data_IF_656849397634
#
_entry.id   IF_656849397634
#
_cell.length_a   1.000
_cell.length_b   1.000
_cell.length_c   1.000
_cell.angle_alpha   90.00
_cell.angle_beta   90.00
_cell.angle_gamma   90.00
#
_symmetry.space_group_name_H-M   'P 1'
#
loop_
_entity.id
_entity.type
_entity.pdbx_description
1 polymer ?
#
# COMPACT_ATOMS: atom_id res chain seq x y z
N UNK A 1 -28.40 1.10 6.48
CA UNK A 1 -27.59 0.54 5.46
C UNK A 1 -26.17 1.10 7.08
N UNK A 2 -25.49 0.58 7.45
CA UNK A 2 -24.50 1.20 8.59
C UNK A 2 -23.16 1.46 7.46
N UNK A 3 -23.34 2.75 7.26
CA UNK A 3 -21.92 3.67 6.71
C UNK A 3 -20.46 2.67 7.19
N UNK A 4 -20.32 1.48 6.29
CA UNK A 4 -18.80 1.37 7.12
C UNK A 4 -18.08 2.23 7.10
N UNK A 5 -17.13 3.03 8.21
CA UNK A 5 -16.70 4.36 8.14
C UNK A 5 -15.36 3.79 7.61
N UNK A 6 -14.84 3.96 6.61
CA UNK A 6 -13.19 3.95 6.15
C UNK A 6 -12.44 4.14 7.30
N UNK A 7 -11.90 2.99 8.09
CA UNK A 7 -10.26 3.17 8.53
C UNK A 7 -9.29 3.48 7.90
N UNK A 8 -8.61 4.29 7.90
CA UNK A 8 -7.41 4.50 7.97
C UNK A 8 -6.61 3.72 8.50
N UNK A 9 -5.85 2.90 8.36
CA UNK A 9 -4.73 2.29 9.28
C UNK A 9 -3.69 2.76 9.78
N UNK A 10 -2.54 3.08 8.25
CA UNK A 10 -1.96 3.77 8.48
C UNK A 10 -1.35 4.73 7.58
N UNK A 11 -0.25 5.57 7.64
CA UNK A 11 0.31 6.61 6.33
C UNK A 11 1.82 6.63 6.41
N UNK A 12 2.60 6.50 5.72
CA UNK A 12 3.66 6.29 5.88
C UNK A 12 4.65 6.94 4.62
N UNK A 13 6.36 7.24 4.84
CA UNK A 13 6.73 7.31 3.64
C UNK A 13 7.74 6.62 2.77
N UNK A 14 8.03 6.45 2.20
CA UNK A 14 9.04 5.16 1.65
C UNK A 14 10.70 6.11 1.73
N UNK A 15 11.46 4.87 1.74
CA UNK A 15 12.92 5.61 1.22
C UNK A 15 13.08 6.52 0.52
N UNK A 16 13.99 7.82 0.73
CA UNK A 16 14.61 8.86 -0.36
C UNK A 16 13.19 9.24 -0.92
N UNK A 17 11.90 9.50 -0.23
CA UNK A 17 10.30 9.80 -0.41
C UNK A 17 10.28 9.96 -1.12
N UNK A 18 9.92 8.94 -1.98
CA UNK A 18 9.65 9.01 -3.70
C UNK A 18 8.16 8.32 -3.57
N UNK A 19 7.66 7.52 -2.21
CA UNK A 19 5.99 7.25 -2.15
C UNK A 19 5.63 7.57 -1.07
N UNK A 20 4.24 8.10 -0.55
CA UNK A 20 3.29 8.11 0.50
C UNK A 20 2.55 6.93 -0.58
N UNK A 21 2.62 6.39 1.30
CA UNK A 21 1.70 4.98 1.28
C UNK A 21 0.95 5.01 2.46
N UNK A 22 -1.12 5.01 1.97
CA UNK A 22 -1.36 4.84 3.14
C UNK A 22 -2.37 3.72 3.02
N UNK A 23 -2.72 3.20 3.45
CA UNK A 23 -3.39 1.77 3.37
C UNK A 23 -4.82 1.69 4.50
N UNK A 24 -5.70 1.06 4.36
CA UNK A 24 -6.59 0.98 5.29
C UNK A 24 -7.47 -0.65 4.72
N UNK A 25 -8.53 -0.94 5.86
CA UNK A 25 -8.79 -2.19 5.61
C UNK A 25 -9.18 -3.04 4.12
N UNK A 26 -9.63 -2.22 2.97
CA UNK A 26 -10.32 -2.47 1.75
C UNK A 26 -8.90 -1.93 0.22
N UNK A 27 -7.94 -1.39 0.93
CA UNK A 27 -7.00 -1.06 -0.21
C UNK A 27 -5.71 -0.01 0.31
N UNK A 28 -5.11 -0.20 -0.46
CA UNK A 28 -3.65 0.66 -0.47
C UNK A 28 -3.41 1.60 -1.46
N UNK A 29 -3.28 2.97 -0.77
CA UNK A 29 -3.17 3.58 -2.04
C UNK A 29 -1.47 4.49 -1.49
N UNK A 30 -0.93 4.34 -2.95
CA UNK A 30 0.27 4.82 -3.28
C UNK A 30 0.39 5.82 -4.09
N UNK A 31 1.49 6.99 -3.77
CA UNK A 31 1.20 8.47 -4.16
C UNK A 31 2.46 8.41 -4.63
N UNK A 32 3.00 8.46 -5.93
CA UNK A 32 4.21 8.81 -6.52
C UNK A 32 4.69 9.64 -6.76
N UNK A 33 5.10 10.67 -6.07
CA UNK A 33 5.85 11.38 -5.73
C UNK A 33 6.70 12.38 -6.64
N UNK A 34 7.45 11.62 -7.23
CA UNK A 34 8.20 11.75 -8.68
C UNK A 34 7.70 12.09 -9.67
N UNK A 35 6.44 10.72 -10.13
CA UNK A 35 5.62 11.18 -11.10
C UNK A 35 4.25 11.76 -10.90
N UNK A 36 4.44 12.03 -9.96
CA UNK A 36 3.10 12.97 -9.01
C UNK A 36 1.80 12.39 -9.77
N UNK A 37 1.54 10.75 -9.28
CA UNK A 37 0.69 10.07 -9.82
C UNK A 37 0.11 9.25 -8.44
N UNK A 38 -1.01 8.97 -8.59
CA UNK A 38 -1.86 8.58 -7.51
C UNK A 38 -2.40 6.68 -8.10
N UNK A 39 -2.27 5.72 -7.57
CA UNK A 39 -2.66 4.48 -7.95
C UNK A 39 -3.18 3.96 -6.84
N UNK A 40 -4.07 2.94 -6.87
CA UNK A 40 -4.83 2.19 -5.77
C UNK A 40 -5.13 0.61 -5.87
N UNK A 41 -4.28 -0.26 -5.01
CA UNK A 41 -4.43 -1.35 -5.10
C UNK A 41 -5.71 -1.78 -3.78
N UNK A 42 -6.37 -2.73 -4.93
CA UNK A 42 -7.45 -3.09 -4.19
C UNK A 42 -7.65 -4.12 -3.26
N UNK A 43 -7.23 -4.50 -1.59
CA UNK A 43 -6.52 -5.25 -1.08
C UNK A 43 -7.55 -5.12 0.19
N UNK A 44 -8.05 -6.61 0.88
CA UNK A 44 -8.87 -6.55 1.65
C UNK A 44 -7.77 -6.94 3.07
N UNK A 45 -8.22 -6.34 4.50
CA UNK A 45 -7.49 -6.68 5.32
C UNK A 45 -5.97 -6.20 5.52
N UNK A 46 -5.76 -5.17 4.97
CA UNK A 46 -4.31 -4.89 5.18
C UNK A 46 -3.92 -4.87 6.35
N UNK A 47 -3.23 -5.63 7.16
CA UNK A 47 -2.29 -4.99 8.92
C UNK A 47 -1.17 -4.69 8.48
N UNK A 48 -0.44 -4.75 8.00
CA UNK A 48 0.66 -4.11 7.90
C UNK A 48 1.53 -3.61 6.21
N UNK A 49 2.40 -2.86 6.13
CA UNK A 49 2.98 -2.64 4.63
C UNK A 49 4.31 -2.06 5.11
N UNK A 50 5.28 -2.15 3.75
CA UNK A 50 6.46 -1.66 3.73
C UNK A 50 7.14 -1.52 2.62
N UNK A 51 7.75 -0.54 2.22
CA UNK A 51 8.56 -0.40 1.08
C UNK A 51 10.07 -0.88 0.78
N UNK A 52 10.44 -1.58 -0.25
CA UNK A 52 11.59 -1.77 -0.03
C UNK A 52 12.87 -0.52 -0.44
N UNK A 53 13.73 -0.64 0.53
CA UNK A 53 14.86 0.75 -0.17
C UNK A 53 14.92 0.78 -1.19
N UNK A 54 15.18 -0.12 -2.07
CA UNK A 54 15.54 0.71 -3.97
C UNK A 54 14.50 0.66 -4.32
N UNK A 55 13.25 0.96 -3.45
CA UNK A 55 11.64 1.41 -4.11
C UNK A 55 11.42 0.54 -5.24
N UNK A 56 11.29 -0.90 -5.59
CA UNK A 56 11.15 -1.35 -6.47
C UNK A 56 9.60 -2.72 -5.86
N UNK A 57 9.62 -3.21 -4.10
CA UNK A 57 8.40 -3.30 -4.02
C UNK A 57 7.86 -2.98 -2.64
N UNK A 58 6.29 -2.98 -2.94
CA UNK A 58 5.89 -2.97 -1.22
C UNK A 58 5.31 -4.30 -0.97
N UNK A 59 5.68 -4.50 0.45
CA UNK A 59 5.73 -5.78 1.10
C UNK A 59 5.06 -5.75 1.86
N UNK A 60 3.79 -6.63 2.25
CA UNK A 60 2.86 -6.48 3.48
C UNK A 60 2.04 -7.54 3.97
N UNK A 61 1.66 -7.02 4.59
CA UNK A 61 0.36 -8.42 5.47
C UNK A 61 -1.59 -8.33 5.22
N UNK A 62 -1.93 -9.39 5.27
CA UNK A 62 -3.49 -9.17 5.81
C UNK A 62 -3.73 -10.10 7.17
N UNK A 63 -4.44 -9.75 7.23
CA UNK A 63 -5.36 -10.15 8.58
C UNK A 63 -5.83 -11.71 7.81
N UNK A 64 -4.84 -12.79 9.06
CA UNK A 64 -5.01 -14.13 8.85
C UNK A 64 -3.66 -14.60 8.04
N UNK A 65 -2.32 -13.76 8.30
CA UNK A 65 -1.41 -14.32 8.29
C UNK A 65 -0.86 -14.68 6.59
N UNK A 66 -1.78 -13.96 5.24
CA UNK A 66 -0.86 -13.88 4.28
C UNK A 66 -0.03 -12.86 4.06
N UNK A 67 1.20 -12.86 3.72
CA UNK A 67 2.19 -11.98 2.98
C UNK A 67 1.72 -11.85 1.11
N UNK A 68 2.16 -10.63 0.87
CA UNK A 68 2.00 -10.43 -0.57
C UNK A 68 2.95 -9.49 -0.64
N UNK A 69 3.64 -9.64 -2.06
CA UNK A 69 4.58 -8.61 -2.25
C UNK A 69 3.72 -8.29 -3.91
N UNK A 70 4.11 -6.79 -3.85
CA UNK A 70 3.33 -5.87 -5.15
C UNK A 70 4.54 -5.54 -5.72
N UNK A 71 4.90 -5.34 -7.20
CA UNK A 71 5.45 -4.73 -7.92
C UNK A 71 5.29 -3.27 -8.09
N UNK A 72 6.26 -2.30 -7.55
CA UNK A 72 5.96 -0.90 -7.83
C UNK A 72 5.86 -0.37 -9.59
N UNK A 73 6.51 -1.01 -9.72
CA UNK A 73 7.12 -0.62 -11.43
C UNK A 73 5.67 -0.89 -12.37
N UNK A 74 5.34 -2.58 -12.26
CA UNK A 74 4.69 -3.57 -13.19
C UNK A 74 3.24 -3.13 -12.50
N UNK A 75 3.25 -2.94 -11.39
CA UNK A 75 1.78 -2.37 -10.73
C UNK A 75 0.84 -3.31 -10.55
N UNK A 76 1.38 -4.71 -10.34
CA UNK A 76 0.70 -5.95 -9.92
C UNK A 76 1.29 -6.92 -8.88
N UNK A 77 0.82 -7.98 -8.20
CA UNK A 77 0.87 -8.72 -7.65
C UNK A 77 1.54 -9.89 -8.06
N UNK A 78 2.79 -10.20 -7.39
CA UNK A 78 3.73 -11.41 -7.47
C UNK A 78 3.62 -12.60 -6.65
#
# INVERSE_FOLDING_TARGET
MVEKNLIIDNIYISPYEKYAVLYANTFITIFDMEENKLFRVNMKYVSNTHITYDNQLLIGSTTGSNIFIYDLKEKNII
#
